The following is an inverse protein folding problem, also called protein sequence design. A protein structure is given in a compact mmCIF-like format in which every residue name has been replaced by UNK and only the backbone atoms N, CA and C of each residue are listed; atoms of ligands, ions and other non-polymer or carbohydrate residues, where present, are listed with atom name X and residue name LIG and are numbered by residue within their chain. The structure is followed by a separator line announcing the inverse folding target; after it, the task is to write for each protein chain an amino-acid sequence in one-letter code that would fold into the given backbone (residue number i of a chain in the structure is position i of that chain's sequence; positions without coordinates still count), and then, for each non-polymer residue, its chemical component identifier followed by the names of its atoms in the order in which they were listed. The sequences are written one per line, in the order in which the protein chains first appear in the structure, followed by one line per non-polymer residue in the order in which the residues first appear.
data_IF_182506051375
#
_entry.id   IF_182506051375
#
_cell.length_a   1.000
_cell.length_b   1.000
_cell.length_c   1.000
_cell.angle_alpha   90.00
_cell.angle_beta   90.00
_cell.angle_gamma   90.00
#
_symmetry.space_group_name_H-M   'P 1'
#
loop_
_entity.id
_entity.type
_entity.pdbx_description
1 polymer ?
#
# COMPACT_ATOMS: atom_id res chain seq x y z
N UNK A 1 4.18 26.81 -12.65
CA UNK A 1 3.99 25.63 -13.28
C UNK A 1 3.09 25.03 -12.31
N UNK A 2 1.37 24.93 -12.94
CA UNK A 2 0.73 23.89 -12.11
C UNK A 2 0.99 22.40 -13.05
N UNK A 3 1.44 21.41 -12.53
CA UNK A 3 1.74 20.50 -13.04
C UNK A 3 0.54 19.78 -13.29
N UNK A 4 1.02 19.54 -15.22
CA UNK A 4 -0.23 18.74 -15.77
C UNK A 4 -0.46 16.99 -15.68
N UNK A 5 -1.56 17.15 -15.66
CA UNK A 5 -2.25 16.13 -16.10
C UNK A 5 -2.19 14.93 -13.97
N UNK A 6 -3.38 15.49 -13.25
CA UNK A 6 -3.71 14.64 -12.26
C UNK A 6 -4.21 13.52 -12.15
N UNK A 7 -3.81 12.47 -12.68
CA UNK A 7 -4.21 11.05 -12.63
C UNK A 7 -4.92 10.58 -11.36
N UNK A 8 -6.65 10.57 -11.40
CA UNK A 8 -6.73 10.88 -10.35
C UNK A 8 -7.56 8.99 -10.07
N UNK A 9 -7.48 8.68 -8.65
CA UNK A 9 -7.77 7.09 -8.72
C UNK A 9 -9.47 7.18 -9.27
N UNK A 10 -10.09 5.66 -9.65
CA UNK A 10 -11.30 5.44 -10.10
C UNK A 10 -12.34 5.94 -9.40
N UNK A 11 -11.95 5.79 -7.67
CA UNK A 11 -13.27 6.08 -6.62
C UNK A 11 -13.51 7.52 -6.59
N UNK A 12 -12.12 8.15 -6.88
CA UNK A 12 -12.36 9.69 -7.00
C UNK A 12 -12.76 10.13 -8.46
N UNK A 13 -12.54 9.49 -9.33
CA UNK A 13 -13.36 10.00 -10.74
C UNK A 13 -14.73 9.76 -10.75
N UNK A 14 -15.47 8.52 -9.89
CA UNK A 14 -16.96 7.75 -9.83
C UNK A 14 -17.54 8.88 -8.90
N UNK A 15 -16.60 9.18 -7.69
CA UNK A 15 -17.32 10.11 -6.63
C UNK A 15 -17.98 11.45 -7.30
N UNK A 16 -17.18 12.65 -8.14
CA UNK A 16 -17.14 13.22 -8.72
C UNK A 16 -18.41 13.30 -9.81
N UNK A 17 -18.59 11.59 -10.11
CA UNK A 17 -20.10 11.63 -11.61
C UNK A 17 -21.15 11.99 -10.52
N UNK A 18 -20.72 11.25 -8.95
CA UNK A 18 -22.06 11.22 -8.37
C UNK A 18 -22.21 12.28 -7.75
N UNK A 19 -21.66 13.50 -7.45
CA UNK A 19 -21.72 15.01 -7.06
C UNK A 19 -22.27 15.67 -8.24
N UNK A 20 -22.02 15.60 -9.51
CA UNK A 20 -22.19 16.32 -10.80
C UNK A 20 -24.14 15.77 -10.77
N UNK A 21 -24.15 14.38 -11.22
CA UNK A 21 -25.53 13.59 -11.16
C UNK A 21 -26.08 14.17 -9.81
N UNK A 22 -25.92 14.22 -8.61
CA UNK A 22 -26.89 15.01 -7.19
C UNK A 22 -27.10 16.79 -7.92
N UNK A 23 -26.14 17.12 -8.31
CA UNK A 23 -26.44 18.44 -8.52
C UNK A 23 -27.16 19.00 -9.40
N UNK A 24 -27.45 18.40 -10.45
CA UNK A 24 -28.40 18.16 -11.61
C UNK A 24 -29.16 17.67 -11.26
N UNK A 25 -29.51 17.23 -10.53
CA UNK A 25 -30.98 16.51 -9.91
C UNK A 25 -31.01 17.59 -9.02
N UNK A 26 -31.03 18.03 -8.12
CA UNK A 26 -31.14 19.25 -7.52
C UNK A 26 -31.95 20.53 -8.19
N UNK A 27 -31.17 20.71 -9.00
CA UNK A 27 -31.36 21.90 -10.37
C UNK A 27 -32.41 21.63 -10.58
N UNK A 28 -32.78 20.43 -11.19
CA UNK A 28 -33.78 19.90 -12.28
C UNK A 28 -34.93 20.16 -11.37
N UNK A 29 -35.05 19.36 -10.37
CA UNK A 29 -36.33 19.76 -9.02
C UNK A 29 -36.62 20.89 -8.67
N UNK A 30 -35.76 21.87 -8.54
CA UNK A 30 -35.95 23.38 -8.23
C UNK A 30 -36.68 24.15 -9.23
N UNK A 31 -36.17 23.65 -10.58
CA UNK A 31 -36.61 24.17 -11.48
C UNK A 31 -37.82 23.80 -12.29
N UNK A 32 -38.46 22.97 -11.48
CA UNK A 32 -39.60 22.48 -12.29
C UNK A 32 -39.75 21.54 -13.25
N UNK A 33 -38.72 20.42 -13.30
CA UNK A 33 -38.62 20.02 -14.39
C UNK A 33 -40.21 18.93 -14.32
N UNK A 34 -40.22 18.14 -15.99
CA UNK A 34 -40.99 17.14 -15.56
C UNK A 34 -40.55 15.70 -15.18
N UNK A 35 -41.80 15.08 -14.22
CA UNK A 35 -41.56 13.90 -13.62
C UNK A 35 -40.31 12.73 -13.79
N UNK A 36 -40.72 12.74 -15.70
CA UNK A 36 -40.22 11.53 -16.57
C UNK A 36 -38.47 11.94 -16.49
N UNK A 37 -38.28 13.03 -16.75
CA UNK A 37 -36.96 13.70 -16.73
C UNK A 37 -36.45 13.59 -14.82
N UNK A 38 -36.95 14.14 -14.06
CA UNK A 38 -36.57 13.69 -12.60
C UNK A 38 -36.69 12.19 -12.40
N UNK A 39 -37.14 11.19 -12.92
CA UNK A 39 -37.02 9.41 -12.89
C UNK A 39 -35.98 9.82 -13.26
N UNK A 40 -35.17 10.07 -14.22
CA UNK A 40 -34.51 9.36 -15.33
C UNK A 40 -33.28 10.18 -15.03
N UNK A 41 -32.81 10.86 -13.69
CA UNK A 41 -31.97 11.37 -13.27
C UNK A 41 -31.77 10.60 -12.13
N UNK A 42 -33.12 10.64 -11.15
CA UNK A 42 -32.88 9.41 -10.14
C UNK A 42 -32.06 8.32 -10.20
N UNK A 43 -32.85 7.75 -11.47
CA UNK A 43 -32.24 6.47 -12.13
C UNK A 43 -29.91 6.40 -12.53
N UNK A 44 -30.01 7.40 -13.26
CA UNK A 44 -29.00 7.94 -13.39
C UNK A 44 -27.85 8.08 -11.84
N UNK A 45 -28.58 9.04 -10.92
CA UNK A 45 -27.67 8.94 -9.35
C UNK A 45 -27.63 7.59 -8.81
N UNK A 46 -28.63 6.92 -9.08
CA UNK A 46 -28.82 5.49 -8.57
C UNK A 46 -27.82 5.00 -8.67
N UNK A 47 -27.36 4.45 -10.28
CA UNK A 47 -26.80 3.52 -11.35
C UNK A 47 -24.81 4.09 -10.59
N UNK A 48 -24.67 5.25 -10.66
CA UNK A 48 -23.58 5.84 -10.42
C UNK A 48 -23.03 5.68 -8.65
N UNK A 49 -24.46 5.46 -7.53
CA UNK A 49 -24.02 5.03 -6.65
C UNK A 49 -23.55 3.14 -6.02
N UNK A 50 -24.72 2.68 -7.02
CA UNK A 50 -24.42 1.23 -7.07
C UNK A 50 -23.21 0.65 -7.77
N UNK A 51 -22.59 1.44 -8.55
CA UNK A 51 -21.64 0.90 -9.84
C UNK A 51 -20.12 1.42 -8.67
N UNK A 52 -19.84 2.42 -8.05
CA UNK A 52 -18.97 2.95 -6.77
C UNK A 52 -19.00 2.00 -6.04
N UNK A 53 -19.79 1.45 -5.33
CA UNK A 53 -19.74 0.04 -4.40
C UNK A 53 -19.43 -1.32 -5.43
N UNK A 54 -20.30 -1.60 -6.06
CA UNK A 54 -20.26 -2.96 -6.78
C UNK A 54 -20.34 -2.69 -8.16
N UNK A 55 -19.64 -2.90 -9.27
CA UNK A 55 -19.30 -2.47 -10.90
C UNK A 55 -19.69 -4.07 -11.51
N UNK A 56 -19.70 -5.07 -10.10
CA UNK A 56 -19.84 -6.10 -11.03
C UNK A 56 -21.44 -6.70 -11.09
N UNK A 57 -22.59 -6.18 -10.89
CA UNK A 57 -24.09 -6.59 -10.55
C UNK A 57 -24.17 -7.21 -11.96
N UNK A 58 -24.82 -8.68 -11.50
CA UNK A 58 -25.57 -9.10 -12.76
C UNK A 58 -26.66 -8.11 -13.48
N UNK A 59 -26.78 -8.18 -14.96
CA UNK A 59 -28.13 -7.41 -15.29
C UNK A 59 -27.82 -5.80 -15.55
N UNK A 60 -26.84 -5.55 -15.12
CA UNK A 60 -26.77 -3.54 -15.03
C UNK A 60 -25.28 -3.84 -15.80
N UNK A 61 -25.46 -2.78 -16.77
CA UNK A 61 -23.79 -2.24 -17.60
C UNK A 61 -23.11 -1.90 -16.48
N UNK A 62 -21.78 -2.31 -16.63
CA UNK A 62 -20.65 -1.82 -16.12
C UNK A 62 -20.34 -0.52 -16.22
N UNK A 63 -20.13 0.23 -15.51
CA UNK A 63 -18.98 1.60 -15.27
C UNK A 63 -17.78 1.66 -15.93
N UNK A 64 -17.67 2.39 -17.22
CA UNK A 64 -16.15 1.94 -18.01
C UNK A 64 -15.48 3.78 -17.44
N UNK A 65 -14.21 3.22 -17.34
CA UNK A 65 -13.50 4.44 -17.35
C UNK A 65 -13.29 5.21 -18.72
N UNK A 66 -12.81 6.12 -19.27
CA UNK A 66 -12.77 6.84 -20.35
C UNK A 66 -11.66 6.20 -21.51
N UNK A 67 -10.74 5.28 -20.85
CA UNK A 67 -9.79 4.69 -21.41
C UNK A 67 -10.67 3.16 -21.87
N UNK A 68 -11.93 2.76 -21.91
CA UNK A 68 -12.46 1.49 -21.68
C UNK A 68 -12.56 0.74 -20.86
N UNK A 69 -11.90 0.75 -19.91
CA UNK A 69 -11.56 -0.19 -18.75
C UNK A 69 -12.81 -0.36 -17.53
N UNK A 70 -13.14 -1.39 -16.83
CA UNK A 70 -13.81 -1.37 -16.02
C UNK A 70 -13.41 -0.74 -14.82
N UNK A 71 -14.02 0.21 -14.28
CA UNK A 71 -13.96 0.96 -12.83
C UNK A 71 -13.78 0.03 -11.84
N UNK A 72 -12.64 0.46 -10.95
CA UNK A 72 -12.42 -1.04 -9.95
C UNK A 72 -13.28 -0.36 -8.74
N UNK A 73 -14.10 -0.74 -8.20
CA UNK A 73 -15.17 -0.19 -7.17
C UNK A 73 -14.94 -0.65 -5.75
N UNK A 74 -15.18 -0.72 -4.90
CA UNK A 74 -14.96 -0.73 -3.43
C UNK A 74 -15.17 -2.23 -3.61
N UNK A 75 -16.13 -3.01 -3.65
CA UNK A 75 -16.30 -4.35 -3.58
C UNK A 75 -15.05 -5.54 -4.48
N UNK A 76 -15.09 -4.54 -5.62
CA UNK A 76 -13.36 -5.26 -6.20
C UNK A 76 -12.30 -5.18 -5.36
N UNK A 77 -12.07 -3.90 -4.69
CA UNK A 77 -10.92 -3.91 -3.88
C UNK A 77 -10.76 -4.77 -2.67
N UNK A 78 -11.75 -5.13 -2.47
CA UNK A 78 -11.87 -6.64 -1.22
C UNK A 78 -11.80 -7.40 -1.37
N UNK A 79 -12.39 -8.30 -2.56
CA UNK A 79 -12.50 -9.67 -2.78
C UNK A 79 -11.21 -9.45 -3.63
N UNK A 80 -10.84 -11.25 -3.62
CA UNK A 80 -10.17 -11.57 -4.99
C UNK A 80 -8.55 -12.15 -4.10
N UNK A 81 -8.05 -12.66 -4.71
CA UNK A 81 -6.89 -13.26 -4.44
C UNK A 81 -5.61 -11.67 -4.04
N UNK A 82 -5.95 -10.80 -4.80
CA UNK A 82 -5.32 -9.64 -5.06
C UNK A 82 -6.27 -8.38 -4.13
N UNK A 83 -7.03 -9.29 -3.55
CA UNK A 83 -8.16 -7.78 -2.67
C UNK A 83 -7.30 -7.83 -0.91
N UNK A 84 -8.01 -6.83 -0.54
CA UNK A 84 -7.09 -6.46 0.56
C UNK A 84 -7.53 -7.43 1.73
N UNK A 85 -8.20 -7.92 1.43
CA UNK A 85 -8.22 -8.94 3.10
C UNK A 85 -7.60 -10.18 2.73
N UNK A 86 -7.24 -10.93 1.42
CA UNK A 86 -6.50 -11.83 0.91
C UNK A 86 -4.78 -11.60 0.92
N UNK A 87 -4.87 -10.80 -0.14
CA UNK A 87 -3.73 -9.89 -0.43
C UNK A 87 -3.17 -8.99 0.67
N UNK A 88 -3.62 -8.38 1.63
CA UNK A 88 -2.86 -7.19 2.24
C UNK A 88 -2.95 -7.61 3.79
N UNK A 89 -4.22 -8.71 3.94
CA UNK A 89 -4.05 -8.63 6.16
C UNK A 89 -3.87 -10.42 5.74
N UNK A 90 -4.17 -10.89 5.08
CA UNK A 90 -3.16 -12.23 5.55
C UNK A 90 -2.29 -12.56 4.85
N UNK A 91 -2.12 -12.09 4.04
CA UNK A 91 -0.67 -11.90 3.03
C UNK A 91 -0.04 -10.40 2.58
N UNK A 92 0.93 -10.12 4.01
CA UNK A 92 1.74 -8.69 3.75
C UNK A 92 2.92 -9.18 3.28
N UNK A 93 3.12 -8.45 2.56
CA UNK A 93 5.04 -8.03 2.35
C UNK A 93 5.88 -7.69 4.03
N UNK A 94 6.56 -8.60 3.80
CA UNK A 94 7.53 -8.60 5.62
C UNK A 94 8.53 -7.57 5.25
N UNK A 95 9.06 -6.71 6.15
CA UNK A 95 10.33 -6.18 6.37
C UNK A 95 11.33 -7.38 6.86
N UNK A 96 12.46 -6.34 6.85
CA UNK A 96 13.67 -7.61 7.44
C UNK A 96 13.80 -9.00 7.18
N UNK A 97 13.38 -9.32 5.48
CA UNK A 97 13.44 -10.92 5.17
C UNK A 97 14.73 -10.59 4.18
N UNK A 98 15.22 -11.74 3.20
CA UNK A 98 15.67 -11.74 2.63
C UNK A 98 15.29 -13.22 1.74
N UNK A 99 15.58 -13.17 0.53
CA UNK A 99 15.58 -14.71 -0.36
C UNK A 99 16.61 -14.60 -1.54
N UNK A 100 17.25 -15.83 -1.42
CA UNK A 100 18.41 -16.32 -2.25
C UNK A 100 18.95 -17.47 -2.68
N UNK A 101 19.23 -18.04 -3.61
CA UNK A 101 19.29 -19.49 -4.28
C UNK A 101 20.28 -20.18 -2.94
N UNK A 102 20.09 -21.68 -2.74
CA UNK A 102 20.10 -22.58 -1.77
C UNK A 102 21.54 -23.19 -2.72
N UNK A 103 22.44 -24.06 -1.84
CA UNK A 103 23.45 -24.58 -2.26
C UNK A 103 23.64 -25.56 -1.42
N UNK A 104 24.16 -26.98 -1.37
CA UNK A 104 24.90 -27.26 -0.22
C UNK A 104 25.97 -27.74 0.57
N UNK A 105 25.99 -27.36 1.35
CA UNK A 105 27.38 -27.38 2.20
C UNK A 105 27.59 -28.63 3.71
N UNK A 106 28.34 -29.96 3.68
CA UNK A 106 28.41 -30.51 4.40
C UNK A 106 29.13 -30.24 5.56
N UNK A 107 29.99 -28.87 5.56
CA UNK A 107 30.53 -28.80 7.06
C UNK A 107 29.15 -27.91 7.78
N UNK A 108 28.06 -27.70 7.70
CA UNK A 108 27.43 -26.79 8.30
C UNK A 108 26.47 -27.71 9.06
N UNK A 109 26.19 -27.64 10.58
CA UNK A 109 25.20 -28.18 11.10
C UNK A 109 23.53 -28.33 10.90
N UNK A 110 22.68 -29.14 11.43
CA UNK A 110 21.33 -29.18 11.04
C UNK A 110 21.14 -28.05 11.62
N UNK A 111 21.20 -27.08 12.49
CA UNK A 111 20.67 -26.11 12.68
C UNK A 111 20.99 -24.56 12.41
N UNK A 112 22.10 -24.93 11.29
CA UNK A 112 23.15 -23.92 10.89
C UNK A 112 22.00 -23.77 9.58
N UNK A 113 22.42 -22.26 9.04
CA UNK A 113 21.67 -21.80 7.78
C UNK A 113 23.26 -21.05 7.40
N UNK A 114 24.07 -20.91 6.36
CA UNK A 114 24.88 -20.38 5.51
C UNK A 114 23.96 -18.79 5.06
N UNK A 115 24.41 -17.70 5.87
CA UNK A 115 24.29 -16.39 4.89
C UNK A 115 25.34 -15.31 4.37
N UNK A 116 25.13 -15.48 3.14
CA UNK A 116 26.14 -14.50 2.50
C UNK A 116 26.12 -12.83 3.13
N UNK A 117 27.88 -12.42 3.39
CA UNK A 117 28.06 -11.39 3.74
C UNK A 117 27.40 -10.17 3.09
N UNK A 118 26.59 -9.93 2.13
CA UNK A 118 25.46 -8.98 1.67
C UNK A 118 24.31 -9.02 1.68
N UNK A 119 23.75 -10.11 2.43
CA UNK A 119 22.54 -10.40 3.56
C UNK A 119 22.95 -9.71 4.82
N UNK A 120 23.44 -10.02 5.29
CA UNK A 120 24.03 -9.86 6.45
C UNK A 120 24.29 -8.80 6.85
N UNK A 121 25.09 -8.06 6.16
CA UNK A 121 25.11 -6.79 6.32
C UNK A 121 23.78 -5.50 5.63
N UNK A 122 22.76 -6.40 5.44
CA UNK A 122 21.51 -5.22 4.87
C UNK A 122 20.63 -5.73 5.73
N UNK A 123 20.31 -6.99 6.76
CA UNK A 123 19.49 -7.35 7.68
C UNK A 123 19.97 -6.62 9.24
N UNK A 124 19.17 -5.94 9.89
CA UNK A 124 19.60 -5.54 11.44
C UNK A 124 18.56 -5.89 12.61
N UNK A 125 19.20 -6.31 13.41
CA UNK A 125 18.44 -6.76 14.53
C UNK A 125 18.28 -5.66 15.56
N UNK A 126 17.43 -4.97 16.23
CA UNK A 126 17.71 -3.86 17.28
C UNK A 126 17.82 -4.60 18.49
N UNK A 127 18.93 -4.84 19.30
CA UNK A 127 19.59 -4.79 20.48
C UNK A 127 19.40 -3.39 21.36
N UNK A 128 18.90 -3.89 22.22
CA UNK A 128 19.03 -2.83 23.54
C UNK A 128 20.14 -2.78 24.20
N UNK A 129 20.57 -1.58 24.49
CA UNK A 129 21.79 -1.02 24.98
C UNK A 129 21.73 -1.58 26.38
N UNK A 130 22.50 -2.43 27.66
CA UNK A 130 22.58 -3.06 28.41
C UNK A 130 24.29 -2.50 28.88
N UNK A 131 24.54 -2.44 30.17
CA UNK A 131 25.77 -2.45 30.85
C UNK A 131 26.52 -3.83 30.63
N UNK A 132 26.03 -4.99 29.75
CA UNK A 132 26.90 -6.36 30.02
C UNK A 132 26.80 -6.54 28.15
N UNK A 133 26.50 -5.17 27.53
CA UNK A 133 26.99 -5.32 25.77
C UNK A 133 27.55 -3.65 25.40
N UNK A 134 27.20 -3.48 26.23
CA UNK A 134 28.11 -1.72 25.96
C UNK A 134 28.93 -1.58 25.19
N UNK A 135 30.13 -2.47 25.81
CA UNK A 135 31.38 -2.29 24.96
C UNK A 135 31.20 -3.16 24.00
N UNK A 136 30.73 -4.31 23.39
CA UNK A 136 30.77 -4.47 22.05
C UNK A 136 29.71 -3.92 20.84
N UNK A 137 28.88 -3.26 21.89
CA UNK A 137 27.71 -2.38 20.77
C UNK A 137 28.36 -1.28 20.41
N UNK A 138 29.79 -0.44 21.10
CA UNK A 138 30.20 0.84 20.69
C UNK A 138 31.56 0.42 19.85
N UNK A 139 31.81 -0.87 20.00
CA UNK A 139 32.57 -1.56 18.65
C UNK A 139 32.15 -1.88 17.77
N UNK A 140 30.64 -1.83 17.55
CA UNK A 140 29.96 -2.04 16.33
C UNK A 140 29.39 -0.82 15.68
N UNK A 141 29.20 0.10 16.32
CA UNK A 141 28.50 1.58 15.59
C UNK A 141 30.31 2.13 15.15
N UNK A 142 31.25 1.79 16.20
CA UNK A 142 32.53 2.14 15.74
C UNK A 142 33.16 2.11 14.20
N UNK A 143 32.94 0.71 14.17
CA UNK A 143 33.20 0.15 12.63
C UNK A 143 31.75 0.42 11.49
N UNK A 144 30.55 1.12 12.04
CA UNK A 144 29.70 1.70 11.12
C UNK A 144 29.25 0.93 10.10
N UNK A 145 28.29 1.37 9.00
CA UNK A 145 27.89 0.34 7.89
C UNK A 145 28.60 -0.01 7.26
N UNK A 146 29.62 -0.14 6.66
CA UNK A 146 30.39 -0.35 5.59
C UNK A 146 31.47 -1.81 6.11
N UNK A 147 31.80 -2.27 7.41
CA UNK A 147 32.39 -3.36 7.86
C UNK A 147 31.58 -4.41 8.16
N UNK A 148 31.73 -5.45 8.16
CA UNK A 148 31.07 -6.68 8.94
C UNK A 148 32.09 -7.12 10.02
N UNK A 149 31.70 -7.32 10.97
CA UNK A 149 30.37 -6.69 12.05
C UNK A 149 30.37 -5.80 12.34
N UNK A 150 29.15 -5.21 12.18
CA UNK A 150 28.75 -3.21 12.34
C UNK A 150 27.87 -3.12 12.78
N UNK A 151 26.98 -1.82 12.40
CA UNK A 151 26.09 -0.85 13.08
C UNK A 151 25.42 -0.52 11.81
N UNK A 152 24.21 -0.17 11.68
CA UNK A 152 23.29 0.92 10.49
C UNK A 152 22.72 2.07 11.16
N UNK A 153 22.79 1.54 12.61
CA UNK A 153 21.49 2.92 13.34
C UNK A 153 21.65 2.87 14.61
N UNK A 154 21.66 3.86 14.91
CA UNK A 154 21.11 3.96 16.82
C UNK A 154 19.94 4.52 16.50
N UNK A 155 19.10 4.12 17.78
CA UNK A 155 18.06 5.05 17.87
C UNK A 155 18.11 5.18 19.70
N UNK A 156 17.94 6.61 20.06
CA UNK A 156 18.16 7.28 21.14
C UNK A 156 16.61 6.84 22.07
N UNK A 157 16.88 7.03 23.45
CA UNK A 157 15.60 7.21 24.13
C UNK A 157 14.24 8.05 23.85
N UNK A 158 14.51 9.66 23.33
CA UNK A 158 13.80 10.25 22.56
C UNK A 158 12.73 9.92 20.94
N UNK A 159 13.84 7.89 20.65
CA UNK A 159 13.06 7.73 19.29
C UNK A 159 13.76 8.71 18.10
N UNK A 160 14.32 9.17 17.87
CA UNK A 160 15.74 9.87 16.91
C UNK A 160 16.27 8.51 16.57
N UNK A 161 16.03 8.59 15.24
CA UNK A 161 17.23 7.25 14.70
C UNK A 161 18.39 8.42 13.93
N UNK A 162 19.35 8.11 14.22
CA UNK A 162 20.72 8.20 13.44
C UNK A 162 21.40 7.35 13.07
N UNK A 163 21.62 7.55 11.45
CA UNK A 163 21.63 6.91 10.31
C UNK A 163 23.68 7.11 10.44
N UNK A 164 24.34 5.85 10.71
CA UNK A 164 25.48 5.54 10.43
C UNK A 164 26.66 5.63 9.40
N UNK A 165 25.72 5.76 8.04
CA UNK A 165 26.11 6.14 7.20
C UNK A 165 26.59 7.18 6.51
N UNK A 166 26.05 8.56 7.04
CA UNK A 166 26.15 9.82 6.74
C UNK A 166 27.03 10.31 7.84
N UNK A 167 27.45 9.58 9.51
CA UNK A 167 28.35 9.69 10.42
C UNK A 167 29.30 9.40 10.63
#
# INVERSE_FOLDING_TARGET
MFGSAKNQDDLTHKLADIIKANNELMRNEQSGAAAHVLTDNIRMLQFHVATFVDNDMPGMPKAMQKSGKPLKAIKARLKGKEGRIRGNLMGKRVDFSARTVITPDPNLRIDQVGVPRSIAQNLTFPELVTPFNIDRMHELVRRGNAQYPGAKYIVRDNGERIDLRFH
#
